data_IF_963938094343
#
_entry.id   IF_963938094343
#
_cell.length_a   1.000
_cell.length_b   1.000
_cell.length_c   1.000
_cell.angle_alpha   90.00
_cell.angle_beta   90.00
_cell.angle_gamma   90.00
#
_symmetry.space_group_name_H-M   'P 1'
#
loop_
_entity.id
_entity.type
_entity.pdbx_description
1 polymer ?
#
# COMPACT_ATOMS: atom_id res chain seq x y z
N UNK A 1 6.03 -19.96 13.01
CA UNK A 1 7.29 -19.59 12.29
C UNK A 1 6.84 -18.79 11.29
N UNK A 2 7.16 -17.23 11.62
CA UNK A 2 7.20 -16.54 10.24
C UNK A 2 8.47 -16.79 9.18
N UNK A 3 8.02 -16.97 8.04
CA UNK A 3 8.41 -16.84 6.73
C UNK A 3 9.53 -15.99 6.50
N UNK A 4 10.47 -15.92 6.19
CA UNK A 4 11.58 -15.09 5.80
C UNK A 4 11.26 -13.90 4.48
N UNK A 5 9.99 -14.60 4.21
CA UNK A 5 9.50 -13.44 3.07
C UNK A 5 7.99 -12.83 3.57
N UNK A 6 8.23 -11.54 4.03
CA UNK A 6 6.80 -10.96 4.44
C UNK A 6 5.26 -11.57 3.45
N UNK A 7 4.55 -11.70 4.08
CA UNK A 7 3.33 -12.45 3.76
C UNK A 7 2.79 -11.98 2.05
N UNK A 8 2.77 -10.31 1.90
CA UNK A 8 2.52 -9.55 0.86
C UNK A 8 3.17 -9.47 0.16
N UNK A 9 4.72 -10.43 -0.15
CA UNK A 9 5.13 -10.28 -0.87
C UNK A 9 5.07 -12.08 -1.86
N UNK A 10 4.13 -12.78 -0.53
CA UNK A 10 4.27 -14.21 -1.33
C UNK A 10 3.88 -14.08 -2.60
N UNK A 11 4.00 -14.59 -3.99
CA UNK A 11 3.74 -15.00 -5.06
C UNK A 11 2.27 -16.05 -5.05
N UNK A 12 1.07 -15.49 -5.57
CA UNK A 12 0.12 -17.28 -6.06
C UNK A 12 -0.10 -16.45 -7.99
N UNK A 13 0.28 -17.66 -8.46
CA UNK A 13 1.00 -17.82 -9.98
C UNK A 13 1.68 -16.74 -10.37
N UNK A 14 2.61 -16.78 -9.65
CA UNK A 14 3.16 -15.91 -10.30
C UNK A 14 3.36 -14.39 -9.95
N UNK A 15 2.59 -13.69 -9.44
CA UNK A 15 1.81 -12.82 -8.57
C UNK A 15 2.06 -12.52 -7.63
N UNK A 16 2.52 -11.34 -6.69
CA UNK A 16 2.54 -11.10 -5.22
C UNK A 16 1.27 -10.73 -5.25
N UNK A 17 1.10 -10.91 -3.42
CA UNK A 17 -0.43 -10.99 -3.01
C UNK A 17 -0.84 -9.71 -2.70
N UNK A 18 0.68 -8.61 -2.36
CA UNK A 18 0.17 -6.78 -2.65
C UNK A 18 0.00 -6.14 -4.27
N UNK A 19 -0.07 -7.10 -5.40
CA UNK A 19 -0.49 -6.66 -6.43
C UNK A 19 -1.34 -7.37 -6.56
N UNK A 20 -1.82 -8.61 -5.92
CA UNK A 20 -3.56 -8.72 -6.39
C UNK A 20 -4.36 -7.80 -5.88
N UNK A 21 -3.90 -6.95 -4.40
CA UNK A 21 -4.78 -6.35 -4.21
C UNK A 21 -4.56 -4.77 -4.25
N UNK A 22 -3.57 -4.42 -4.78
CA UNK A 22 -4.03 -3.12 -5.28
C UNK A 22 -4.76 -3.46 -6.75
N UNK A 23 -4.40 -4.07 -7.62
CA UNK A 23 -5.48 -4.30 -8.72
C UNK A 23 -6.63 -4.41 -8.88
N UNK A 24 -7.54 -5.22 -7.73
CA UNK A 24 -9.06 -5.10 -6.96
C UNK A 24 -9.21 -3.96 -6.59
N UNK A 25 -8.25 -2.83 -5.85
CA UNK A 25 -8.79 -1.46 -5.39
C UNK A 25 -8.91 -0.68 -6.32
N UNK A 26 -7.73 -0.71 -7.19
CA UNK A 26 -7.64 0.18 -8.36
C UNK A 26 -8.86 -0.14 -9.56
N UNK A 27 -8.99 -1.05 -9.72
CA UNK A 27 -10.56 -1.53 -10.32
C UNK A 27 -11.86 -0.92 -10.00
N UNK A 28 -12.06 -0.57 -8.67
CA UNK A 28 -13.29 -0.16 -8.17
C UNK A 28 -13.43 1.09 -8.54
N UNK A 29 -15.15 1.75 -9.17
CA UNK A 29 -14.86 2.96 -9.82
C UNK A 29 -14.55 3.91 -8.77
N UNK A 30 -15.15 3.72 -7.55
CA UNK A 30 -15.61 4.65 -6.52
C UNK A 30 -13.98 4.70 -5.86
N UNK A 31 -13.00 4.13 -6.04
CA UNK A 31 -11.60 4.30 -5.50
C UNK A 31 -10.46 5.21 -6.06
N UNK A 32 -10.68 6.44 -5.53
CA UNK A 32 -9.92 7.25 -6.43
C UNK A 32 -8.40 7.05 -6.42
N UNK A 33 -7.79 6.63 -5.46
CA UNK A 33 -7.12 6.02 -5.17
C UNK A 33 -6.22 5.04 -3.39
N UNK A 34 -5.21 5.14 -3.22
CA UNK A 34 -4.77 4.73 -1.91
C UNK A 34 -3.47 4.84 -1.74
N UNK A 35 -3.26 5.36 0.01
CA UNK A 35 -1.53 4.97 0.60
C UNK A 35 -1.46 4.10 0.75
N UNK A 36 -0.49 3.25 0.19
CA UNK A 36 0.43 2.13 0.82
C UNK A 36 1.64 2.50 1.62
N UNK A 37 1.58 1.83 3.15
CA UNK A 37 2.37 2.33 4.52
C UNK A 37 3.50 1.24 3.86
N UNK A 38 4.88 1.74 3.89
CA UNK A 38 6.02 0.34 3.27
C UNK A 38 6.97 1.06 4.36
N UNK A 39 7.70 0.08 4.67
CA UNK A 39 9.31 0.55 5.02
C UNK A 39 10.22 0.95 4.23
N UNK A 40 11.03 2.07 4.70
CA UNK A 40 11.54 2.99 3.64
C UNK A 40 12.85 1.16 2.92
N UNK A 41 12.84 0.42 3.47
CA UNK A 41 14.36 0.10 3.08
C UNK A 41 13.69 -1.22 2.58
N UNK A 42 12.13 -1.34 2.40
CA UNK A 42 11.53 -2.63 1.85
C UNK A 42 12.03 -2.80 -0.22
N UNK A 43 13.25 -3.06 -0.48
CA UNK A 43 13.54 -3.55 -1.69
C UNK A 43 12.36 -3.93 -2.53
N UNK A 44 11.73 -5.30 -1.69
CA UNK A 44 10.45 -6.19 -2.34
C UNK A 44 8.93 -4.93 -3.11
N UNK A 45 9.08 -4.20 -2.59
CA UNK A 45 7.67 -3.12 -3.24
C UNK A 45 8.01 -2.55 -4.54
N UNK A 46 9.77 -3.33 -5.32
CA UNK A 46 9.92 -2.32 -6.30
C UNK A 46 9.37 -3.65 -7.41
N UNK A 47 9.15 -4.86 -6.70
CA UNK A 47 8.29 -5.84 -7.46
C UNK A 47 6.97 -5.70 -8.01
N UNK A 48 6.36 -4.86 -7.38
CA UNK A 48 5.18 -4.18 -6.98
C UNK A 48 4.55 -3.19 -8.20
N UNK A 49 4.10 -3.98 -9.48
CA UNK A 49 3.70 -2.65 -10.49
C UNK A 49 2.83 -1.92 -10.04
N UNK A 50 1.63 -1.89 -9.47
CA UNK A 50 0.88 -1.47 -9.25
C UNK A 50 1.15 -0.28 -8.25
N UNK A 51 2.49 -0.16 -7.77
CA UNK A 51 2.67 1.38 -7.03
C UNK A 51 3.30 2.12 -7.99
N UNK A 52 3.09 2.24 -9.18
CA UNK A 52 3.58 2.89 -10.04
C UNK A 52 2.48 3.73 -10.92
N UNK A 53 0.72 3.10 -10.53
CA UNK A 53 0.39 3.78 -10.90
C UNK A 53 -0.02 5.31 -9.99
N UNK A 54 -0.22 6.23 -11.12
CA UNK A 54 -0.44 7.87 -10.36
C UNK A 54 -1.64 8.05 -9.21
N UNK A 55 -2.25 6.91 -9.30
CA UNK A 55 -3.57 6.88 -7.98
C UNK A 55 -2.81 6.22 -7.03
N UNK A 56 -1.82 5.56 -6.76
CA UNK A 56 -0.85 4.85 -5.44
C UNK A 56 0.01 5.52 -5.19
N UNK A 57 -0.06 6.09 -3.97
CA UNK A 57 0.77 6.68 -2.97
C UNK A 57 1.34 6.50 -2.15
N UNK A 58 2.79 5.99 -1.65
CA UNK A 58 3.55 5.52 -0.37
C UNK A 58 3.48 6.12 0.74
N UNK A 59 3.72 5.93 1.73
CA UNK A 59 3.77 6.80 3.06
C UNK A 59 4.79 5.37 4.15
N UNK A 60 5.62 6.11 4.55
CA UNK A 60 6.74 5.40 5.44
C UNK A 60 6.09 4.90 6.67
N UNK A 61 6.24 3.37 6.71
CA UNK A 61 5.37 2.95 7.88
C UNK A 61 5.95 3.33 9.39
N UNK A 62 5.09 3.01 10.33
CA UNK A 62 5.89 3.21 11.90
C UNK A 62 6.11 1.85 12.41
N UNK A 63 6.27 1.98 13.61
CA UNK A 63 6.56 0.82 14.04
C UNK A 63 5.77 -0.45 14.50
N UNK A 64 4.24 0.49 14.53
CA UNK A 64 3.07 -0.18 14.51
C UNK A 64 2.75 0.05 13.66
N UNK A 65 1.32 -1.04 13.35
CA UNK A 65 0.05 -0.83 12.49
C UNK A 65 -0.31 0.30 12.65
N UNK A 66 -0.82 1.28 13.64
CA UNK A 66 -1.30 2.20 13.90
C UNK A 66 -0.58 3.40 13.40
N UNK A 67 0.71 3.57 13.45
CA UNK A 67 1.47 4.36 13.05
C UNK A 67 1.50 4.40 11.31
N UNK A 68 1.77 3.55 11.25
CA UNK A 68 1.56 3.03 9.70
C UNK A 68 -0.03 3.87 9.46
N UNK A 69 -1.11 3.52 9.66
CA UNK A 69 -2.20 4.00 9.35
C UNK A 69 -2.43 5.85 9.17
N UNK A 70 -1.79 6.05 10.42
CA UNK A 70 -1.69 7.39 10.48
C UNK A 70 -1.11 8.31 9.98
N UNK A 71 -0.16 7.68 9.06
CA UNK A 71 0.77 8.32 8.48
C UNK A 71 0.13 8.42 7.09
N UNK A 72 -0.68 6.82 6.12
CA UNK A 72 -1.24 7.41 5.41
C UNK A 72 -2.44 7.90 5.76
N UNK A 73 -3.35 8.42 6.54
CA UNK A 73 -4.32 9.78 6.53
C UNK A 73 -3.57 10.61 6.71
N UNK A 74 -2.34 11.25 7.31
CA UNK A 74 -1.96 12.62 7.25
C UNK A 74 -1.66 12.99 6.05
N UNK A 75 -0.72 12.21 4.80
CA UNK A 75 -0.89 12.29 3.61
C UNK A 75 -2.04 12.79 2.99
N UNK A 76 -2.83 11.86 3.29
CA UNK A 76 -4.00 12.34 2.69
C UNK A 76 -5.53 13.78 3.43
N UNK A 77 -4.59 14.25 4.29
CA UNK A 77 -4.92 15.20 4.42
C UNK A 77 -5.05 16.62 3.31
N UNK A 78 -4.62 16.67 2.74
CA UNK A 78 -5.23 17.76 1.55
C UNK A 78 -6.45 17.44 0.38
N UNK A 79 -6.29 15.94 0.72
CA UNK A 79 -7.81 15.61 -0.29
C UNK A 79 -8.81 15.11 1.00
N UNK A 80 -8.98 15.61 2.46
CA UNK A 80 -10.17 15.25 2.66
C UNK A 80 -10.76 16.75 2.65
N UNK A 81 -12.30 15.92 3.00
CA UNK A 81 -13.58 17.50 2.86
C UNK A 81 -13.61 18.06 4.29
N UNK A 82 -14.49 18.95 4.26
CA UNK A 82 -14.25 19.68 5.29
C UNK A 82 -14.56 19.00 6.66
N UNK A 83 -15.66 17.87 6.39
CA UNK A 83 -16.03 17.05 7.68
C UNK A 83 -15.25 15.84 7.60
N UNK A 84 -14.07 15.76 7.31
CA UNK A 84 -13.50 14.58 7.57
C UNK A 84 -12.53 14.79 8.42
#
# INVERSE_FOLDING_TARGET
>A
MASEVPKQYLAVNGVPILEYTLQALLACPDIRGGVVGLDPSDRRADLIASLSDPRVFTAIGGQERADSVLAGVQFLTPYAGSDD
#
